data_IF_451693158572
#
_entry.id   IF_451693158572
#
_cell.length_a   1.000
_cell.length_b   1.000
_cell.length_c   1.000
_cell.angle_alpha   90.00
_cell.angle_beta   90.00
_cell.angle_gamma   90.00
#
_symmetry.space_group_name_H-M   'P 1'
#
loop_
_entity.id
_entity.type
_entity.pdbx_description
1 polymer ?
#
# COMPACT_ATOMS: atom_id res chain seq x y z
N UNK A 1 -3.32 -33.41 57.90
CA UNK A 1 -1.79 -32.90 57.82
C UNK A 1 -1.19 -34.27 57.86
N UNK A 2 -0.51 -35.06 57.45
CA UNK A 2 -0.15 -36.26 57.74
C UNK A 2 1.24 -36.73 58.29
N UNK A 3 2.16 -37.45 59.14
CA UNK A 3 3.28 -37.28 59.78
C UNK A 3 4.18 -38.34 58.71
N UNK A 4 5.39 -38.15 58.81
CA UNK A 4 6.56 -39.49 58.26
C UNK A 4 6.54 -40.50 58.92
N UNK A 5 6.28 -42.12 58.83
CA UNK A 5 6.00 -42.89 59.89
C UNK A 5 7.59 -42.89 60.05
N UNK A 6 8.85 -42.49 59.00
CA UNK A 6 10.01 -42.81 59.80
C UNK A 6 10.78 -41.97 60.34
N UNK A 7 10.45 -40.62 60.69
CA UNK A 7 11.21 -39.55 60.64
C UNK A 7 10.32 -38.60 61.52
N UNK A 8 8.96 -38.87 61.41
CA UNK A 8 7.72 -37.85 62.65
C UNK A 8 7.44 -36.05 62.23
N UNK A 9 8.24 -35.72 61.00
CA UNK A 9 8.05 -34.73 60.36
C UNK A 9 6.99 -34.51 59.37
N UNK A 10 6.18 -33.41 59.13
CA UNK A 10 4.86 -32.74 58.33
C UNK A 10 5.16 -33.50 57.00
N UNK A 11 4.32 -33.90 56.00
CA UNK A 11 4.35 -34.49 55.16
C UNK A 11 3.10 -34.16 54.40
N UNK A 12 2.64 -33.41 53.16
CA UNK A 12 1.39 -33.64 52.33
C UNK A 12 1.36 -34.78 52.28
N UNK A 13 -0.69 -35.01 52.52
CA UNK A 13 -1.04 -36.29 52.16
C UNK A 13 -0.87 -36.81 51.09
N UNK A 14 -0.53 -36.36 50.00
CA UNK A 14 -0.42 -36.59 48.29
C UNK A 14 0.76 -37.18 48.33
N UNK A 15 2.02 -36.97 48.97
CA UNK A 15 3.16 -37.13 49.08
C UNK A 15 3.78 -38.39 49.05
N UNK A 16 3.98 -38.97 47.76
CA UNK A 16 4.83 -40.62 47.42
C UNK A 16 5.76 -40.57 48.23
N UNK A 17 6.93 -39.29 48.43
CA UNK A 17 7.85 -39.68 49.08
C UNK A 17 7.87 -38.60 50.06
N UNK A 18 8.92 -38.75 50.90
CA UNK A 18 9.12 -38.00 52.67
C UNK A 18 10.47 -37.04 52.11
N UNK A 19 10.51 -35.91 51.77
CA UNK A 19 10.99 -34.86 50.92
C UNK A 19 12.11 -34.51 52.65
N UNK A 20 12.05 -35.18 53.89
CA UNK A 20 12.95 -34.56 54.69
C UNK A 20 13.47 -35.75 54.86
N UNK A 21 13.68 -37.00 54.36
CA UNK A 21 14.64 -38.69 54.90
C UNK A 21 14.60 -39.38 53.55
N UNK A 22 13.94 -39.02 52.34
CA UNK A 22 14.18 -39.73 50.88
C UNK A 22 13.11 -40.73 51.04
N UNK A 23 12.58 -41.39 51.71
CA UNK A 23 11.73 -42.64 52.10
C UNK A 23 10.59 -42.68 51.65
N UNK A 24 9.89 -43.73 50.79
CA UNK A 24 8.65 -43.82 50.32
C UNK A 24 7.63 -44.26 51.32
N UNK A 25 6.72 -43.27 50.87
CA UNK A 25 5.55 -43.62 51.52
C UNK A 25 4.53 -44.76 51.06
N UNK A 26 4.41 -45.69 51.09
CA UNK A 26 3.13 -46.70 50.92
C UNK A 26 2.68 -47.50 51.61
N UNK A 27 1.21 -47.35 52.03
CA UNK A 27 0.34 -48.18 52.66
C UNK A 27 0.38 -49.52 52.09
N UNK A 28 0.88 -50.14 53.17
CA UNK A 28 0.62 -51.68 53.91
C UNK A 28 1.44 -52.09 55.12
N UNK A 29 0.94 -52.49 56.37
CA UNK A 29 1.80 -52.27 57.42
C UNK A 29 1.30 -54.18 57.61
N UNK A 30 1.94 -54.91 57.76
CA UNK A 30 1.73 -55.63 59.64
C UNK A 30 2.48 -55.86 60.26
N UNK A 31 2.00 -56.09 61.85
CA UNK A 31 2.91 -55.93 63.39
C UNK A 31 3.84 -57.04 63.00
N UNK A 32 4.93 -56.84 63.91
CA UNK A 32 5.69 -57.70 65.28
C UNK A 32 5.77 -56.70 66.29
N UNK A 33 5.31 -57.71 67.42
CA UNK A 33 5.32 -58.17 68.71
C UNK A 33 6.77 -57.30 69.22
N UNK A 34 6.62 -56.65 70.37
CA UNK A 34 7.42 -57.15 71.87
C UNK A 34 8.85 -57.57 72.00
N UNK A 35 9.49 -56.15 72.41
CA UNK A 35 10.57 -56.54 72.76
C UNK A 35 10.60 -56.27 74.24
N UNK A 36 11.25 -57.33 75.39
CA UNK A 36 11.39 -57.03 76.73
C UNK A 36 11.62 -57.87 77.25
N UNK A 37 12.49 -58.72 77.32
CA UNK A 37 13.73 -58.83 79.08
C UNK A 37 12.77 -58.84 80.38
N UNK A 38 12.95 -60.72 80.60
CA UNK A 38 12.47 -60.76 82.30
C UNK A 38 12.63 -61.93 81.92
N UNK A 39 14.03 -62.38 82.85
CA UNK A 39 14.01 -63.62 84.17
C UNK A 39 13.77 -64.78 84.00
N UNK A 40 14.07 -65.72 83.50
CA UNK A 40 14.15 -66.88 83.75
C UNK A 40 14.96 -67.67 85.09
N UNK A 41 15.17 -67.43 86.38
CA UNK A 41 15.66 -68.61 87.11
C UNK A 41 14.99 -69.58 87.57
N UNK A 42 15.94 -70.30 88.29
CA UNK A 42 15.55 -71.41 88.20
C UNK A 42 14.61 -72.54 88.08
N UNK A 43 14.69 -74.08 88.51
CA UNK A 43 13.94 -75.30 88.61
C UNK A 43 14.76 -76.72 88.22
N UNK A 44 14.91 -77.40 88.64
CA UNK A 44 14.26 -77.77 90.17
C UNK A 44 15.89 -78.61 90.70
N UNK A 45 15.43 -79.30 92.15
CA UNK A 45 16.57 -79.63 92.64
C UNK A 45 16.65 -80.98 92.49
N UNK A 46 18.09 -81.59 92.56
CA UNK A 46 18.62 -83.11 91.98
C UNK A 46 17.47 -84.00 93.34
N UNK A 47 17.86 -85.11 92.56
CA UNK A 47 17.00 -86.08 93.08
C UNK A 47 18.14 -86.81 94.23
N UNK A 48 17.69 -87.16 95.58
CA UNK A 48 18.59 -87.52 96.47
C UNK A 48 18.60 -89.26 96.24
N UNK A 49 19.89 -89.96 95.75
CA UNK A 49 20.08 -91.40 95.53
C UNK A 49 20.97 -91.59 96.35
N UNK A 50 21.11 -92.44 97.11
CA UNK A 50 22.00 -92.70 98.77
C UNK A 50 23.25 -94.18 98.50
N UNK A 51 24.24 -93.47 98.25
CA UNK A 51 25.69 -94.82 98.54
C UNK A 51 26.21 -94.69 99.62
N UNK A 52 26.59 -95.33 100.76
CA UNK A 52 27.23 -95.02 101.96
C UNK A 52 28.75 -96.06 101.50
N UNK A 53 30.02 -95.66 101.85
CA UNK A 53 30.95 -96.53 102.13
C UNK A 53 32.39 -95.65 102.71
N UNK A 54 32.65 -96.21 104.52
CA UNK A 54 34.06 -96.29 104.70
C UNK A 54 34.71 -94.62 104.86
N UNK A 55 35.44 -94.42 105.92
CA UNK A 55 36.48 -93.96 106.40
C UNK A 55 37.56 -93.55 106.10
N UNK A 56 38.62 -93.11 106.40
CA UNK A 56 39.67 -93.18 105.73
C UNK A 56 40.75 -93.85 106.14
N UNK A 57 41.69 -94.21 105.73
CA UNK A 57 42.98 -94.14 106.45
C UNK A 57 43.84 -93.52 105.44
N UNK A 58 44.15 -92.32 106.57
CA UNK A 58 45.46 -91.59 106.25
C UNK A 58 46.43 -92.26 105.88
N UNK A 59 46.83 -91.97 104.02
CA UNK A 59 48.08 -92.30 103.78
C UNK A 59 48.94 -91.18 103.46
N UNK A 60 50.12 -90.87 103.71
CA UNK A 60 51.36 -89.89 103.95
C UNK A 60 51.58 -89.78 102.55
N UNK A 61 51.66 -89.30 101.62
CA UNK A 61 51.82 -88.66 100.18
C UNK A 61 53.83 -88.31 100.52
N UNK A 62 53.84 -88.94 99.57
CA UNK A 62 55.71 -88.57 99.44
C UNK A 62 56.21 -87.50 98.63
N UNK A 63 57.13 -87.12 98.95
CA UNK A 63 57.80 -86.18 98.44
C UNK A 63 57.90 -85.82 97.06
N UNK A 64 59.16 -86.45 96.13
CA UNK A 64 58.84 -86.85 94.80
C UNK A 64 57.68 -86.92 93.74
N UNK A 65 56.24 -87.45 94.91
CA UNK A 65 55.12 -87.30 94.06
C UNK A 65 54.51 -85.63 94.40
N UNK A 66 55.08 -85.41 94.84
CA UNK A 66 54.85 -83.88 95.20
C UNK A 66 55.64 -82.71 94.13
N UNK A 67 56.87 -83.54 93.66
CA UNK A 67 57.27 -82.50 92.84
C UNK A 67 56.60 -82.86 91.15
N UNK A 68 56.51 -84.15 91.44
CA UNK A 68 55.55 -84.42 90.19
C UNK A 68 54.08 -84.15 89.44
N UNK A 69 53.63 -83.46 90.72
CA UNK A 69 52.54 -83.43 90.34
C UNK A 69 52.36 -81.13 90.39
N UNK A 70 53.81 -80.45 90.88
CA UNK A 70 54.38 -79.81 90.69
C UNK A 70 54.61 -79.36 89.46
N UNK A 71 55.30 -80.02 88.69
CA UNK A 71 55.67 -79.65 87.37
C UNK A 71 55.26 -80.18 86.60
N UNK A 72 53.63 -80.61 86.61
CA UNK A 72 52.78 -81.44 85.59
C UNK A 72 51.91 -79.92 85.97
N UNK A 73 51.51 -79.40 87.30
CA UNK A 73 51.03 -78.06 87.48
C UNK A 73 51.44 -77.10 86.85
N UNK A 74 52.62 -76.63 86.79
CA UNK A 74 53.50 -75.82 86.31
C UNK A 74 53.28 -75.76 84.38
N UNK A 75 53.62 -77.44 84.11
CA UNK A 75 52.72 -77.22 82.37
C UNK A 75 51.91 -76.94 82.13
N UNK A 76 50.70 -77.40 82.63
CA UNK A 76 49.48 -77.20 82.77
C UNK A 76 49.36 -75.46 82.97
N UNK A 77 50.06 -75.10 83.57
CA UNK A 77 50.41 -73.48 83.61
C UNK A 77 50.49 -72.65 82.48
N UNK A 78 52.02 -73.19 81.80
CA UNK A 78 51.86 -72.92 80.77
C UNK A 78 51.16 -73.25 79.35
N UNK A 79 50.64 -74.29 79.39
CA UNK A 79 49.70 -74.77 78.69
C UNK A 79 48.30 -73.98 78.39
N UNK A 80 47.88 -73.18 79.06
CA UNK A 80 46.91 -72.44 79.72
C UNK A 80 46.98 -71.10 79.45
N UNK A 81 48.22 -70.21 79.69
CA UNK A 81 48.87 -69.41 78.96
C UNK A 81 49.05 -69.40 77.93
N UNK A 82 49.74 -70.16 77.05
CA UNK A 82 49.99 -69.90 75.87
C UNK A 82 48.61 -70.56 75.19
N UNK A 83 47.42 -70.91 75.51
CA UNK A 83 45.99 -70.79 75.24
C UNK A 83 45.05 -69.33 75.02
N UNK A 84 45.64 -68.95 76.02
CA UNK A 84 44.61 -67.42 76.56
C UNK A 84 45.69 -66.63 75.61
N UNK A 85 47.02 -66.77 74.98
CA UNK A 85 47.66 -65.66 74.80
C UNK A 85 47.26 -66.20 73.07
N UNK A 86 47.50 -67.45 72.50
CA UNK A 86 46.28 -68.38 71.57
C UNK A 86 45.12 -67.25 70.89
N UNK A 87 44.64 -67.49 72.06
CA UNK A 87 42.91 -67.00 72.22
C UNK A 87 42.95 -65.57 71.80
N UNK A 88 43.88 -64.38 72.38
CA UNK A 88 44.27 -63.23 72.13
C UNK A 88 44.17 -62.97 70.95
N UNK A 89 45.32 -63.52 70.42
CA UNK A 89 45.94 -63.26 68.82
C UNK A 89 45.07 -63.59 68.16
N UNK A 90 44.17 -64.73 68.33
CA UNK A 90 43.06 -65.41 67.20
C UNK A 90 42.33 -64.55 67.50
N UNK A 91 41.76 -63.46 68.38
CA UNK A 91 40.90 -62.43 68.58
C UNK A 91 41.04 -61.09 67.65
N UNK A 92 42.46 -60.45 68.10
CA UNK A 92 42.78 -59.67 66.92
C UNK A 92 43.04 -59.90 65.69
N UNK A 93 43.66 -61.02 65.20
CA UNK A 93 43.16 -61.51 64.77
C UNK A 93 41.83 -60.99 63.21
N UNK A 94 40.62 -61.68 64.23
CA UNK A 94 39.11 -61.92 63.52
C UNK A 94 39.12 -60.05 63.66
N UNK A 95 39.62 -59.28 64.76
CA UNK A 95 39.37 -58.04 64.72
C UNK A 95 39.68 -57.00 63.04
N UNK A 96 41.07 -57.52 62.80
CA UNK A 96 41.57 -57.07 61.67
C UNK A 96 41.35 -57.84 60.52
N UNK A 97 40.76 -58.70 60.49
CA UNK A 97 40.23 -59.66 59.36
C UNK A 97 38.65 -58.75 59.02
N UNK A 98 38.01 -58.44 59.74
CA UNK A 98 36.83 -57.74 59.77
C UNK A 98 37.09 -56.33 59.54
N UNK A 99 38.10 -55.72 60.02
CA UNK A 99 38.47 -53.84 59.86
C UNK A 99 38.51 -53.79 57.90
N UNK A 100 39.58 -55.39 57.75
CA UNK A 100 39.99 -55.78 56.53
C UNK A 100 38.80 -55.83 55.18
N UNK A 101 38.07 -56.52 55.99
CA UNK A 101 36.64 -56.73 55.19
C UNK A 101 35.49 -55.55 55.02
N UNK A 102 35.57 -54.90 56.20
CA UNK A 102 34.55 -53.52 55.68
C UNK A 102 35.52 -52.64 55.23
N UNK A 103 36.76 -52.36 55.15
CA UNK A 103 37.55 -51.26 54.15
C UNK A 103 37.57 -51.77 52.63
N UNK A 104 37.61 -53.02 52.63
CA UNK A 104 37.58 -53.50 50.87
C UNK A 104 36.44 -53.66 50.47
N UNK A 105 35.47 -53.50 51.35
CA UNK A 105 33.96 -53.31 50.77
C UNK A 105 33.30 -51.90 50.93
N UNK A 106 34.06 -50.85 51.34
CA UNK A 106 33.98 -49.05 51.43
C UNK A 106 35.07 -48.70 50.30
N UNK A 107 35.88 -49.34 49.93
CA UNK A 107 36.79 -49.21 48.72
C UNK A 107 35.98 -49.29 47.63
N UNK A 108 35.39 -50.42 47.06
CA UNK A 108 34.39 -50.87 46.26
C UNK A 108 33.44 -50.01 45.88
N UNK A 109 32.68 -49.54 47.04
CA UNK A 109 31.29 -48.30 47.16
C UNK A 109 31.83 -47.25 46.58
N UNK A 110 33.36 -46.79 47.20
CA UNK A 110 33.91 -45.55 46.72
C UNK A 110 34.26 -45.53 45.21
N UNK A 111 35.04 -47.16 44.63
CA UNK A 111 35.35 -47.02 43.62
C UNK A 111 33.46 -46.89 42.40
N UNK A 112 32.85 -47.40 42.75
CA UNK A 112 31.40 -47.54 42.10
C UNK A 112 31.09 -46.20 41.80
N UNK A 113 30.87 -45.36 43.14
CA UNK A 113 30.57 -43.80 43.00
C UNK A 113 31.42 -43.65 42.48
N UNK A 114 32.04 -43.16 42.17
CA UNK A 114 33.66 -42.46 41.46
C UNK A 114 33.16 -43.10 39.42
N UNK A 115 33.15 -44.15 39.53
CA UNK A 115 32.71 -44.55 38.19
C UNK A 115 31.55 -43.88 37.62
N UNK A 116 30.38 -44.16 38.64
CA UNK A 116 29.30 -43.41 38.19
C UNK A 116 29.16 -41.47 38.32
N UNK A 117 29.83 -40.86 38.99
CA UNK A 117 30.39 -38.93 39.15
C UNK A 117 30.83 -39.23 37.52
N UNK A 118 32.47 -39.74 37.12
CA UNK A 118 32.73 -39.87 36.11
C UNK A 118 31.61 -40.09 34.68
N UNK A 119 31.22 -40.96 34.47
CA UNK A 119 29.66 -41.41 33.69
C UNK A 119 28.81 -40.06 33.62
N UNK A 120 28.44 -39.17 34.83
CA UNK A 120 27.42 -38.26 34.69
C UNK A 120 28.23 -37.01 34.45
N UNK A 121 29.78 -37.11 34.59
CA UNK A 121 30.10 -35.60 34.28
C UNK A 121 30.46 -35.35 32.66
N UNK A 122 30.98 -36.90 31.89
CA UNK A 122 31.09 -36.72 30.85
C UNK A 122 29.61 -36.96 29.96
N UNK A 123 28.33 -37.40 30.54
CA UNK A 123 27.37 -37.07 29.89
C UNK A 123 26.39 -35.32 30.16
N UNK A 124 26.81 -34.86 31.42
CA UNK A 124 27.20 -33.32 31.41
C UNK A 124 28.10 -32.41 30.17
N UNK A 125 29.55 -32.90 30.21
CA UNK A 125 29.80 -32.11 29.08
C UNK A 125 29.47 -32.36 27.83
N UNK A 126 29.04 -33.51 27.09
CA UNK A 126 28.21 -34.06 26.28
C UNK A 126 27.06 -32.89 25.51
N UNK A 127 26.47 -32.92 26.87
CA UNK A 127 25.15 -32.05 26.55
C UNK A 127 25.42 -30.03 26.83
N UNK A 128 26.44 -30.19 27.50
CA UNK A 128 27.36 -28.75 27.88
C UNK A 128 27.51 -28.40 26.10
N UNK A 129 28.25 -28.95 25.34
CA UNK A 129 28.83 -29.63 23.92
C UNK A 129 27.95 -28.79 22.88
N UNK A 130 26.80 -29.71 22.93
CA UNK A 130 25.68 -29.54 22.04
C UNK A 130 25.02 -28.36 22.41
N UNK A 131 24.71 -27.84 23.57
CA UNK A 131 23.81 -26.54 24.06
C UNK A 131 24.63 -25.50 23.61
N UNK A 132 26.03 -25.79 23.25
CA UNK A 132 26.63 -24.59 22.94
C UNK A 132 26.69 -24.31 21.29
N UNK A 133 26.68 -25.98 20.74
CA UNK A 133 26.05 -25.92 19.11
C UNK A 133 25.15 -24.97 19.08
N UNK A 134 24.60 -25.96 19.60
CA UNK A 134 22.38 -25.42 19.26
C UNK A 134 22.25 -23.44 19.37
N UNK A 135 22.81 -22.81 20.95
CA UNK A 135 23.34 -21.60 20.60
C UNK A 135 24.34 -20.90 19.17
N UNK A 136 24.91 -21.40 18.87
CA UNK A 136 25.83 -20.76 17.72
C UNK A 136 24.87 -20.78 16.21
N UNK A 137 23.69 -22.14 16.20
CA UNK A 137 23.04 -21.75 15.34
C UNK A 137 22.08 -21.17 15.08
N UNK A 138 21.34 -20.96 16.56
CA UNK A 138 20.39 -19.70 16.79
C UNK A 138 20.76 -18.72 16.73
N UNK A 139 22.25 -18.05 17.25
CA UNK A 139 22.54 -16.76 16.69
C UNK A 139 22.69 -16.58 15.02
N UNK A 140 23.03 -17.20 14.27
CA UNK A 140 23.13 -17.51 12.74
C UNK A 140 21.73 -17.13 12.04
N UNK A 141 21.09 -17.79 12.59
CA UNK A 141 19.79 -17.90 12.41
C UNK A 141 18.91 -16.71 12.76
N UNK A 142 19.34 -16.22 14.09
CA UNK A 142 18.45 -14.78 14.01
C UNK A 142 18.85 -14.02 13.44
N UNK A 143 20.51 -13.49 12.54
CA UNK A 143 21.06 -12.78 12.40
C UNK A 143 20.74 -12.57 11.05
N UNK A 144 20.49 -13.87 10.29
CA UNK A 144 19.56 -13.99 8.92
C UNK A 144 18.25 -13.49 8.66
N UNK A 145 17.36 -13.89 9.91
CA UNK A 145 15.92 -13.43 10.14
C UNK A 145 15.81 -12.06 10.03
N UNK A 146 16.87 -11.27 10.94
CA UNK A 146 17.28 -9.69 11.61
C UNK A 146 17.30 -9.27 9.90
N UNK A 147 18.59 -10.09 8.89
CA UNK A 147 18.67 -8.79 7.74
C UNK A 147 17.15 -8.97 6.57
N UNK A 148 16.74 -10.61 6.38
CA UNK A 148 15.45 -10.54 6.11
C UNK A 148 14.92 -9.74 6.08
N UNK A 149 14.51 -9.66 7.47
CA UNK A 149 12.93 -8.28 8.09
C UNK A 149 13.59 -7.18 7.50
N UNK A 150 14.80 -6.19 7.73
CA UNK A 150 15.33 -5.27 7.07
C UNK A 150 14.92 -5.23 5.36
N UNK A 151 15.50 -6.21 4.63
CA UNK A 151 15.30 -6.12 2.77
C UNK A 151 13.80 -6.14 3.02
N UNK A 152 13.30 -6.67 3.66
CA UNK A 152 11.53 -6.67 3.70
C UNK A 152 10.79 -5.44 3.94
N UNK A 153 11.53 -4.55 5.13
CA UNK A 153 11.01 -3.10 5.30
C UNK A 153 11.45 -2.51 4.09
N UNK A 154 12.89 -2.38 3.49
CA UNK A 154 13.02 -1.54 2.43
C UNK A 154 11.98 -1.93 1.39
N UNK A 155 11.91 -2.99 1.14
CA UNK A 155 11.26 -3.68 -0.25
C UNK A 155 9.57 -2.89 -0.26
N UNK A 156 9.25 -2.86 1.10
CA UNK A 156 7.68 -2.30 1.72
C UNK A 156 8.00 -0.94 1.24
N UNK A 157 9.00 -0.11 1.65
CA UNK A 157 8.58 1.18 1.76
C UNK A 157 9.14 1.52 0.22
N UNK A 158 10.03 1.50 -1.01
CA UNK A 158 9.87 1.18 -2.32
C UNK A 158 8.56 1.05 -2.63
N UNK A 159 7.92 -0.13 -2.57
CA UNK A 159 6.52 -0.86 -3.04
C UNK A 159 5.73 0.46 -2.75
N UNK A 160 5.46 1.03 -1.71
CA UNK A 160 4.80 2.33 -1.02
C UNK A 160 5.03 3.67 -1.92
N UNK A 161 5.95 4.06 -2.24
CA UNK A 161 6.68 5.27 -2.51
C UNK A 161 6.22 5.21 -4.49
N UNK A 162 6.39 3.64 -4.96
CA UNK A 162 5.82 3.39 -6.37
C UNK A 162 4.46 3.77 -6.61
N UNK A 163 3.92 3.22 -5.67
CA UNK A 163 2.13 2.83 -5.55
C UNK A 163 1.81 4.54 -5.45
N UNK A 164 2.05 5.62 -4.38
CA UNK A 164 2.15 6.92 -4.60
C UNK A 164 2.33 7.50 -5.70
N UNK A 165 3.50 7.12 -6.65
CA UNK A 165 3.63 7.73 -8.13
C UNK A 165 3.06 7.59 -8.84
N UNK A 166 2.18 6.28 -8.73
CA UNK A 166 1.56 5.90 -9.72
C UNK A 166 0.05 6.33 -9.77
N UNK A 167 0.14 6.68 -8.88
CA UNK A 167 -1.93 7.33 -8.33
C UNK A 167 -1.50 8.31 -8.87
N UNK A 168 0.02 9.43 -8.58
CA UNK A 168 -0.48 10.83 -8.99
C UNK A 168 0.00 10.66 -10.27
N UNK A 169 0.15 10.24 -10.82
CA UNK A 169 0.03 9.82 -12.66
C UNK A 169 -1.04 9.30 -13.39
N UNK A 170 -1.73 8.10 -12.80
CA UNK A 170 -3.06 7.81 -13.04
C UNK A 170 -4.11 9.56 -12.66
N UNK A 171 -4.02 10.34 -11.53
CA UNK A 171 -4.91 11.26 -10.87
C UNK A 171 -4.39 12.69 -12.28
N UNK A 172 -3.11 12.43 -12.73
CA UNK A 172 -3.44 13.83 -13.67
C UNK A 172 -3.47 13.24 -15.14
N UNK A 173 -3.70 11.89 -15.62
CA UNK A 173 -4.16 11.31 -16.46
C UNK A 173 -5.30 11.45 -16.54
N UNK A 174 -5.82 11.26 -15.59
CA UNK A 174 -7.64 11.30 -15.63
C UNK A 174 -8.20 12.77 -15.00
N UNK A 175 -6.97 13.77 -14.91
CA UNK A 175 -7.40 15.49 -15.16
C UNK A 175 -7.41 15.54 -16.72
N UNK A 176 -6.22 15.27 -17.02
CA UNK A 176 -5.94 15.69 -18.79
C UNK A 176 -6.96 14.71 -19.21
N UNK A 177 -7.74 13.96 -19.43
CA UNK A 177 -8.95 13.14 -20.01
C UNK A 177 -10.19 13.88 -19.76
N UNK A 178 -10.73 13.90 -18.52
CA UNK A 178 -11.66 14.95 -17.80
C UNK A 178 -11.64 16.24 -18.90
N UNK A 179 -10.24 17.04 -18.64
CA UNK A 179 -10.32 18.64 -19.85
C UNK A 179 -10.56 17.76 -20.85
N UNK A 180 -10.15 17.07 -21.82
CA UNK A 180 -10.24 16.46 -23.31
C UNK A 180 -11.72 16.65 -23.47
N UNK A 181 -12.61 15.86 -22.16
CA UNK A 181 -13.83 15.58 -22.43
C UNK A 181 -14.76 16.62 -22.46
N UNK A 182 -14.78 18.17 -21.33
CA UNK A 182 -14.79 18.91 -20.97
C UNK A 182 -15.15 20.31 -22.52
N UNK A 183 -13.95 20.04 -23.11
CA UNK A 183 -13.45 20.75 -24.37
C UNK A 183 -14.18 20.41 -25.46
N UNK A 184 -14.34 19.41 -25.74
CA UNK A 184 -15.09 18.27 -26.80
C UNK A 184 -16.25 18.66 -26.65
N UNK A 185 -17.15 18.77 -25.91
CA UNK A 185 -18.64 19.35 -25.73
C UNK A 185 -19.06 20.14 -26.32
N UNK A 186 -17.71 21.09 -26.40
CA UNK A 186 -18.04 22.55 -27.05
C UNK A 186 -17.63 22.26 -28.57
N UNK A 187 -17.61 21.33 -29.37
CA UNK A 187 -17.48 20.64 -30.55
C UNK A 187 -17.72 21.81 -31.99
N UNK A 188 -19.16 22.31 -31.73
CA UNK A 188 -19.92 22.79 -32.78
C UNK A 188 -20.34 24.41 -32.04
N UNK A 189 -20.62 25.16 -33.06
CA UNK A 189 -21.16 26.49 -32.37
C UNK A 189 -22.58 25.95 -32.33
N UNK A 190 -23.12 26.84 -30.97
CA UNK A 190 -22.61 27.74 -30.41
C UNK A 190 -21.67 27.90 -29.27
N UNK A 191 -21.80 26.33 -28.76
CA UNK A 191 -20.78 26.20 -27.85
C UNK A 191 -19.19 26.48 -27.87
N UNK A 192 -19.20 26.58 -29.06
CA UNK A 192 -17.66 26.23 -29.58
C UNK A 192 -16.90 27.81 -29.31
N UNK A 193 -17.92 28.87 -29.24
CA UNK A 193 -17.19 30.32 -29.03
C UNK A 193 -16.39 30.37 -27.82
N UNK A 194 -16.56 29.27 -27.00
CA UNK A 194 -15.64 29.28 -25.78
C UNK A 194 -14.52 28.62 -25.91
N UNK A 195 -14.30 27.96 -26.54
CA UNK A 195 -13.34 27.63 -26.92
C UNK A 195 -12.14 28.14 -28.57
N UNK A 196 -13.12 28.70 -29.31
CA UNK A 196 -12.13 29.49 -30.88
C UNK A 196 -12.34 30.95 -30.66
N UNK A 197 -13.18 31.90 -29.48
CA UNK A 197 -13.37 32.85 -29.53
C UNK A 197 -12.85 33.33 -28.00
N UNK A 198 -12.09 33.11 -27.09
CA UNK A 198 -11.90 33.90 -25.94
C UNK A 198 -10.05 34.12 -26.40
N UNK A 199 -9.87 35.46 -24.94
CA UNK A 199 -8.77 36.31 -25.56
C UNK A 199 -7.53 35.65 -25.99
N UNK A 200 -6.98 34.20 -25.41
CA UNK A 200 -5.88 33.64 -25.92
C UNK A 200 -6.27 33.47 -27.69
N UNK A 201 -7.09 32.91 -27.93
CA UNK A 201 -7.11 32.81 -29.42
C UNK A 201 -7.39 33.98 -30.29
N UNK A 202 -8.09 35.09 -29.77
CA UNK A 202 -8.14 36.25 -30.62
C UNK A 202 -6.43 36.94 -30.97
N UNK A 203 -5.90 36.67 -29.03
CA UNK A 203 -4.24 37.04 -29.99
C UNK A 203 -3.28 36.23 -30.55
N UNK A 204 -3.88 35.13 -31.09
CA UNK A 204 -3.02 34.69 -32.09
C UNK A 204 -3.35 34.36 -33.35
N UNK A 205 -4.09 35.99 -34.12
CA UNK A 205 -4.34 36.16 -34.92
C UNK A 205 -3.59 37.29 -35.54
N UNK A 206 -2.76 37.59 -34.11
CA UNK A 206 -1.68 39.08 -34.72
C UNK A 206 -1.02 39.34 -35.57
N UNK A 207 -0.58 38.09 -36.08
CA UNK A 207 0.64 38.64 -37.24
C UNK A 207 0.21 38.72 -38.28
N UNK A 208 -1.22 37.87 -38.35
CA UNK A 208 -1.77 38.48 -39.70
C UNK A 208 -2.38 39.55 -39.36
N UNK A 209 -3.03 40.21 -38.67
CA UNK A 209 -3.72 41.06 -38.49
C UNK A 209 -3.10 42.57 -38.47
N UNK A 210 -1.82 42.47 -37.98
CA UNK A 210 -1.04 43.58 -37.84
C UNK A 210 0.11 43.98 -39.36
N UNK A 211 -0.16 42.90 -40.22
CA UNK A 211 0.13 42.85 -41.20
C UNK A 211 -0.67 44.10 -42.27
N UNK A 212 -1.96 43.53 -42.24
CA UNK A 212 -2.75 44.13 -43.37
C UNK A 212 -3.95 44.82 -42.85
N UNK A 213 -3.84 45.45 -41.48
CA UNK A 213 -4.37 46.13 -41.21
C UNK A 213 -4.35 48.12 -41.53
N UNK A 214 -4.88 48.61 -41.06
CA UNK A 214 -5.03 50.44 -40.93
C UNK A 214 -5.36 50.36 -39.79
N UNK A 215 -4.45 51.89 -39.46
CA UNK A 215 -5.43 51.90 -38.04
C UNK A 215 -6.27 53.40 -38.32
N UNK A 216 -6.20 54.26 -39.25
CA UNK A 216 -6.92 54.90 -39.41
C UNK A 216 -8.07 54.87 -40.20
N UNK A 217 -8.66 53.81 -40.75
CA UNK A 217 -9.86 53.47 -41.35
C UNK A 217 -10.22 52.14 -41.61
N UNK A 218 -10.74 51.90 -40.18
CA UNK A 218 -11.14 50.29 -40.60
C UNK A 218 -12.28 49.78 -41.51
N UNK A 219 -13.00 50.76 -42.65
CA UNK A 219 -13.45 49.80 -43.67
C UNK A 219 -12.50 49.13 -44.54
N UNK A 220 -11.22 49.53 -45.26
CA UNK A 220 -10.21 48.87 -45.25
C UNK A 220 -9.65 47.87 -44.85
N UNK A 221 -9.20 47.83 -43.90
CA UNK A 221 -9.18 46.88 -42.63
C UNK A 221 -10.47 45.49 -42.51
N UNK A 222 -11.56 45.85 -42.84
CA UNK A 222 -11.80 44.74 -42.88
C UNK A 222 -12.48 44.09 -44.27
N UNK A 223 -12.03 44.80 -45.25
CA UNK A 223 -12.06 44.59 -46.92
C UNK A 223 -10.79 43.76 -46.88
N UNK A 224 -9.56 44.33 -46.42
CA UNK A 224 -8.68 43.47 -46.44
C UNK A 224 -8.26 41.97 -46.01
N UNK A 225 -9.12 41.80 -44.14
CA UNK A 225 -9.41 40.47 -43.89
C UNK A 225 -10.35 39.73 -44.81
N UNK A 226 -11.61 40.35 -45.51
CA UNK A 226 -11.94 39.48 -46.43
C UNK A 226 -11.15 38.81 -47.40
N UNK A 227 -10.55 39.93 -47.80
CA UNK A 227 -9.58 39.38 -49.38
C UNK A 227 -8.88 38.23 -48.85
N UNK A 228 -8.10 38.54 -47.38
CA UNK A 228 -6.68 37.82 -46.77
C UNK A 228 -7.74 36.31 -47.04
N UNK A 229 -8.54 36.37 -46.10
CA UNK A 229 -9.22 35.25 -45.81
C UNK A 229 -9.60 33.95 -46.98
N UNK A 230 -10.41 34.93 -48.05
CA UNK A 230 -10.78 34.16 -49.22
C UNK A 230 -9.51 33.96 -50.61
N UNK A 231 -8.63 34.62 -50.40
CA UNK A 231 -7.08 34.49 -50.65
C UNK A 231 -6.23 33.30 -50.53
N UNK A 232 -6.52 33.18 -49.36
CA UNK A 232 -5.30 32.11 -48.43
C UNK A 232 -6.16 31.04 -47.64
N UNK A 233 -7.50 31.32 -47.56
CA UNK A 233 -8.27 29.57 -46.59
C UNK A 233 -8.81 29.24 -47.31
N UNK A 234 -8.85 27.83 -47.69
CA UNK A 234 -9.51 27.04 -48.51
C UNK A 234 -10.94 26.32 -48.46
N UNK A 235 -11.89 26.86 -48.84
CA UNK A 235 -13.02 25.95 -48.46
C UNK A 235 -12.97 24.55 -48.05
N UNK A 236 -13.15 23.99 -46.95
CA UNK A 236 -12.81 22.62 -47.26
C UNK A 236 -13.88 21.77 -45.99
N UNK A 237 -14.64 21.05 -46.65
CA UNK A 237 -15.67 20.17 -45.30
C UNK A 237 -14.55 20.24 -44.00
N UNK A 238 -15.29 19.71 -43.11
CA UNK A 238 -14.75 18.76 -42.01
C UNK A 238 -14.25 17.57 -42.25
N UNK A 239 -13.30 16.83 -41.81
CA UNK A 239 -12.81 15.66 -41.41
C UNK A 239 -13.66 15.13 -40.26
N UNK A 240 -13.97 13.49 -39.93
CA UNK A 240 -14.65 12.76 -38.73
C UNK A 240 -13.81 13.44 -37.79
N UNK A 241 -14.00 14.36 -36.88
CA UNK A 241 -13.40 14.35 -35.60
C UNK A 241 -13.93 13.55 -34.04
N UNK A 242 -13.12 12.77 -33.63
CA UNK A 242 -12.92 11.81 -32.71
C UNK A 242 -13.28 12.73 -31.90
N UNK A 243 -14.02 12.33 -30.39
CA UNK A 243 -14.14 13.22 -29.33
C UNK A 243 -14.62 11.94 -28.12
N UNK A 244 -14.39 12.46 -27.04
CA UNK A 244 -14.56 12.09 -25.99
C UNK A 244 -16.64 11.92 -25.22
N UNK A 245 -17.11 10.60 -25.79
CA UNK A 245 -18.77 11.20 -25.63
C UNK A 245 -19.09 10.52 -23.91
N UNK A 246 -18.86 10.49 -23.54
CA UNK A 246 -18.48 9.77 -21.78
C UNK A 246 -17.43 9.10 -20.88
N UNK A 247 -17.41 9.44 -19.95
CA UNK A 247 -16.14 9.13 -19.05
C UNK A 247 -16.91 8.62 -17.87
N UNK A 248 -16.70 7.50 -17.24
CA UNK A 248 -16.95 6.89 -16.32
C UNK A 248 -15.80 6.96 -14.91
N UNK A 249 -16.37 7.39 -13.76
CA UNK A 249 -15.72 8.18 -12.99
C UNK A 249 -15.82 7.17 -11.44
N UNK A 250 -14.64 6.66 -10.90
CA UNK A 250 -14.76 6.22 -9.08
C UNK A 250 -14.21 7.34 -8.51
N UNK A 251 -14.43 7.39 -7.19
CA UNK A 251 -14.52 8.41 -5.93
C UNK A 251 -13.52 7.60 -5.24
N UNK A 252 -11.88 7.92 -4.94
CA UNK A 252 -10.92 7.34 -4.20
C UNK A 252 -10.51 8.90 -3.69
N UNK A 253 -9.98 8.23 -2.32
CA UNK A 253 -9.80 8.99 -1.22
C UNK A 253 -10.33 10.69 -1.41
N UNK A 254 -11.55 10.97 -1.52
CA UNK A 254 -11.98 12.41 -2.31
C UNK A 254 -11.56 12.79 -3.68
N UNK A 255 -11.11 11.81 -4.59
CA UNK A 255 -10.68 12.90 -5.45
C UNK A 255 -11.84 11.24 -6.80
N UNK A 256 -12.31 12.22 -7.62
CA UNK A 256 -12.68 11.57 -8.77
C UNK A 256 -11.46 11.37 -9.44
N UNK A 257 -11.89 9.82 -9.94
CA UNK A 257 -10.70 9.20 -11.26
C UNK A 257 -11.52 8.73 -12.31
N UNK A 258 -10.98 9.12 -13.85
CA UNK A 258 -11.35 8.34 -14.83
C UNK A 258 -11.28 7.17 -15.24
N UNK A 259 -11.79 6.11 -14.72
CA UNK A 259 -11.61 4.55 -15.59
C UNK A 259 -11.89 3.88 -17.13
N UNK A 260 -13.00 4.68 -16.95
CA UNK A 260 -13.35 4.58 -19.03
C UNK A 260 -13.68 5.54 -19.09
N UNK A 261 -13.61 5.44 -20.93
CA UNK A 261 -14.57 6.65 -21.52
C UNK A 261 -14.42 6.16 -22.79
N UNK A 262 -15.64 6.27 -23.87
CA UNK A 262 -16.24 6.54 -24.60
C UNK A 262 -16.04 7.34 -25.88
N UNK A 263 -15.88 6.61 -27.20
CA UNK A 263 -15.27 7.56 -28.24
C UNK A 263 -16.48 8.14 -29.23
N UNK A 264 -16.87 9.33 -29.22
CA UNK A 264 -17.70 9.15 -30.79
C UNK A 264 -17.00 10.17 -32.01
N UNK A 265 -17.94 10.09 -32.84
CA UNK A 265 -17.10 11.02 -33.97
C UNK A 265 -18.13 12.04 -34.68
N UNK A 266 -17.76 13.26 -34.94
CA UNK A 266 -18.82 14.40 -35.29
C UNK A 266 -17.68 14.72 -36.80
N UNK A 267 -18.84 15.14 -37.59
CA UNK A 267 -18.25 15.62 -39.02
C UNK A 267 -18.78 16.86 -39.27
N UNK A 268 -18.92 17.53 -37.99
CA UNK A 268 -19.24 18.98 -38.00
C UNK A 268 -18.53 19.69 -36.55
N UNK A 269 -17.17 20.15 -36.51
CA UNK A 269 -16.19 20.77 -35.69
C UNK A 269 -15.58 22.05 -36.10
N UNK A 270 -16.34 22.59 -35.36
CA UNK A 270 -15.36 24.28 -35.82
C UNK A 270 -14.30 24.24 -35.15
N UNK A 271 -13.25 24.87 -36.21
CA UNK A 271 -11.56 25.30 -35.38
C UNK A 271 -11.56 26.74 -35.14
N UNK A 272 -10.90 26.58 -33.95
CA UNK A 272 -10.16 27.79 -33.80
C UNK A 272 -9.25 28.97 -34.64
N UNK A 273 -9.20 29.80 -34.90
CA UNK A 273 -8.90 30.90 -35.90
C UNK A 273 -7.51 30.49 -36.02
N UNK A 274 -6.90 30.09 -35.15
CA UNK A 274 -5.24 30.26 -34.79
C UNK A 274 -4.77 28.57 -35.62
N UNK A 275 -6.27 27.42 -35.48
CA UNK A 275 -5.76 26.49 -36.33
C UNK A 275 -6.19 26.31 -38.22
N UNK A 276 -7.26 27.11 -38.01
CA UNK A 276 -7.45 27.62 -39.95
C UNK A 276 -6.29 28.24 -40.39
N UNK A 277 -6.16 29.45 -39.84
CA UNK A 277 -4.76 30.08 -40.25
C UNK A 277 -2.91 29.03 -40.33
N UNK A 278 -3.49 28.36 -39.71
CA UNK A 278 -2.26 27.57 -39.65
C UNK A 278 -2.54 26.16 -40.88
N UNK A 279 -3.55 25.90 -40.99
CA UNK A 279 -4.09 24.67 -42.08
C UNK A 279 -4.02 25.15 -43.30
N UNK A 280 -4.40 26.49 -43.63
CA UNK A 280 -4.83 27.51 -44.43
C UNK A 280 -6.54 26.48 -45.13
N UNK A 281 -7.49 26.24 -44.57
CA UNK A 281 -8.44 25.32 -44.51
C UNK A 281 -9.72 25.34 -43.77
N UNK A 282 -11.16 25.32 -44.15
CA UNK A 282 -11.91 25.19 -42.99
C UNK A 282 -13.35 26.10 -44.09
N UNK A 283 -14.26 25.27 -43.63
CA UNK A 283 -15.59 25.41 -44.34
C UNK A 283 -15.98 27.11 -44.20
N UNK A 284 -17.82 26.84 -43.62
CA UNK A 284 -18.58 28.14 -43.67
C UNK A 284 -18.39 28.47 -42.21
N UNK A 285 -18.39 27.75 -40.79
CA UNK A 285 -18.11 28.49 -39.56
C UNK A 285 -16.67 28.46 -39.36
N UNK A 286 -15.80 28.05 -40.11
CA UNK A 286 -14.19 28.10 -39.80
C UNK A 286 -14.11 30.05 -40.13
N UNK A 287 -14.38 29.59 -41.77
CA UNK A 287 -14.14 31.37 -42.06
C UNK A 287 -14.94 32.17 -40.76
N UNK A 288 -16.27 32.37 -40.47
CA UNK A 288 -16.54 32.93 -40.09
C UNK A 288 -16.20 33.22 -38.75
N UNK A 289 -15.72 32.55 -37.98
CA UNK A 289 -15.14 32.26 -36.50
C UNK A 289 -13.70 33.19 -36.68
N UNK A 290 -13.39 32.89 -37.85
CA UNK A 290 -11.47 33.72 -38.83
C UNK A 290 -11.87 35.00 -38.70
N UNK A 291 -12.82 35.04 -39.57
CA UNK A 291 -13.25 36.44 -39.95
C UNK A 291 -13.38 37.63 -38.47
N UNK A 292 -14.75 37.13 -37.69
CA UNK A 292 -14.83 37.39 -36.54
C UNK A 292 -13.72 37.89 -35.52
N UNK A 293 -12.81 36.92 -35.56
CA UNK A 293 -11.80 36.93 -34.76
C UNK A 293 -10.82 38.39 -34.82
N UNK A 294 -10.81 38.12 -36.45
CA UNK A 294 -9.87 38.98 -36.96
C UNK A 294 -10.15 40.28 -37.01
N UNK A 295 -11.06 40.28 -36.71
CA UNK A 295 -12.26 42.13 -36.70
C UNK A 295 -11.84 42.46 -35.00
N UNK A 296 -12.32 41.43 -34.53
CA UNK A 296 -12.24 41.46 -33.28
C UNK A 296 -10.72 42.18 -32.52
N UNK A 297 -10.30 41.46 -33.21
CA UNK A 297 -8.11 41.83 -32.54
C UNK A 297 -8.00 43.51 -33.24
N UNK A 298 -8.51 43.60 -34.25
CA UNK A 298 -8.19 44.52 -34.69
C UNK A 298 -8.89 45.46 -33.83
N UNK A 299 -10.32 45.51 -33.48
CA UNK A 299 -10.94 46.69 -32.40
C UNK A 299 -10.01 47.02 -31.28
N UNK A 300 -9.43 45.58 -30.52
CA UNK A 300 -8.85 45.70 -29.18
C UNK A 300 -8.00 46.21 -29.07
N UNK A 301 -6.78 45.57 -30.35
CA UNK A 301 -5.35 46.01 -30.14
C UNK A 301 -4.77 46.87 -31.20
N UNK A 302 -5.47 47.64 -32.13
CA UNK A 302 -5.15 48.59 -33.08
C UNK A 302 -5.68 49.13 -33.47
N UNK A 303 -7.43 49.46 -33.48
CA UNK A 303 -7.97 50.42 -33.77
C UNK A 303 -8.61 51.13 -32.32
N UNK A 304 -8.67 50.28 -31.35
CA UNK A 304 -9.11 50.72 -29.50
C UNK A 304 -10.17 51.31 -29.01
N UNK A 305 -11.25 50.74 -30.24
CA UNK A 305 -12.65 51.21 -30.12
C UNK A 305 -13.59 49.88 -30.50
N UNK A 306 -14.20 49.19 -29.91
CA UNK A 306 -15.07 47.92 -30.17
C UNK A 306 -16.18 48.75 -30.50
N UNK A 307 -16.86 47.46 -31.93
CA UNK A 307 -18.01 48.04 -31.98
C UNK A 307 -19.09 46.58 -32.18
N UNK A 308 -19.90 47.14 -32.37
CA UNK A 308 -21.29 44.90 -32.40
C UNK A 308 -20.61 44.46 -33.54
N UNK A 309 -20.43 43.57 -33.34
CA UNK A 309 -20.38 42.44 -34.06
C UNK A 309 -20.92 40.87 -34.15
N UNK A 310 -21.28 40.54 -34.79
CA UNK A 310 -22.37 39.44 -34.67
C UNK A 310 -21.55 38.22 -35.59
N UNK A 311 -21.50 36.86 -35.17
CA UNK A 311 -21.80 35.82 -35.59
C UNK A 311 -23.03 35.29 -36.12
N UNK A 312 -23.19 34.94 -37.06
CA UNK A 312 -24.50 34.88 -37.91
C UNK A 312 -24.71 33.22 -38.04
N UNK A 313 -25.64 32.46 -38.01
CA UNK A 313 -25.96 31.48 -38.04
C UNK A 313 -27.11 31.63 -38.92
N UNK A 314 -26.89 30.97 -40.16
CA UNK A 314 -28.04 31.09 -41.68
C UNK A 314 -28.18 29.66 -41.77
N UNK A 315 -29.70 29.41 -41.54
CA UNK A 315 -30.48 28.20 -42.09
C UNK A 315 -30.76 28.79 -43.73
N UNK A 316 -30.99 27.81 -44.27
CA UNK A 316 -31.66 27.72 -45.66
C UNK A 316 -32.52 27.06 -45.84
N UNK A 317 -33.31 27.25 -46.91
CA UNK A 317 -34.83 27.05 -46.60
C UNK A 317 -35.15 25.19 -46.79
N UNK A 318 -34.01 24.54 -47.37
CA UNK A 318 -33.56 23.40 -47.50
C UNK A 318 -33.20 22.39 -46.04
N UNK A 319 -33.14 23.41 -45.05
CA UNK A 319 -32.84 22.92 -43.70
C UNK A 319 -30.78 22.88 -43.60
N UNK A 320 -30.54 23.26 -44.71
CA UNK A 320 -28.70 23.33 -44.72
C UNK A 320 -28.36 24.71 -43.96
N UNK A 321 -27.36 24.59 -43.49
CA UNK A 321 -26.74 25.27 -42.63
C UNK A 321 -25.65 26.71 -43.21
N UNK A 322 -25.32 27.87 -42.49
CA UNK A 322 -23.60 28.32 -42.74
C UNK A 322 -23.99 29.48 -42.17
N UNK A 323 -22.68 30.03 -42.31
CA UNK A 323 -22.24 30.99 -41.14
C UNK A 323 -21.82 32.48 -42.00
N UNK A 324 -21.56 33.43 -41.15
CA UNK A 324 -21.08 34.76 -41.69
C UNK A 324 -21.31 35.38 -40.44
N UNK A 325 -20.31 36.73 -41.03
CA UNK A 325 -19.97 37.83 -39.71
C UNK A 325 -21.06 38.66 -40.47
N UNK A 326 -22.03 39.25 -39.55
CA UNK A 326 -22.70 40.71 -39.63
C UNK A 326 -22.18 42.00 -38.55
N UNK A 327 -22.04 43.04 -39.61
CA UNK A 327 -21.57 44.20 -38.82
C UNK A 327 -22.83 45.40 -39.03
N UNK A 328 -23.44 45.69 -37.68
CA UNK A 328 -24.43 46.45 -37.68
C UNK A 328 -23.51 47.79 -37.85
N UNK A 329 -24.72 48.68 -38.75
CA UNK A 329 -23.83 50.26 -38.46
C UNK A 329 -24.69 51.12 -38.19
N UNK A 330 -24.68 52.35 -37.80
CA UNK A 330 -25.61 53.48 -37.44
C UNK A 330 -26.70 53.92 -38.56
N UNK A 331 -27.50 54.23 -37.90
CA UNK A 331 -28.91 54.66 -39.13
C UNK A 331 -29.45 53.15 -39.96
N UNK A 332 -29.47 52.29 -39.28
CA UNK A 332 -30.50 51.01 -39.54
C UNK A 332 -29.56 50.19 -40.49
N UNK A 333 -28.00 50.46 -41.05
CA UNK A 333 -27.51 49.97 -42.28
C UNK A 333 -26.59 48.75 -41.54
N UNK A 334 -26.12 48.05 -42.54
CA UNK A 334 -25.33 46.53 -42.47
C UNK A 334 -24.47 46.56 -43.36
N UNK A 335 -22.89 45.86 -42.62
CA UNK A 335 -22.06 45.18 -43.72
C UNK A 335 -22.08 43.33 -43.36
N UNK A 336 -22.47 42.80 -44.52
CA UNK A 336 -22.19 41.09 -44.60
C UNK A 336 -20.88 41.08 -44.85
N UNK A 337 -19.77 39.89 -44.40
CA UNK A 337 -18.92 40.10 -44.33
C UNK A 337 -18.65 38.13 -44.22
N UNK A 338 -18.84 37.57 -45.57
CA UNK A 338 -18.79 36.24 -45.95
C UNK A 338 -17.95 35.76 -46.37
N UNK A 339 -16.38 35.31 -46.15
CA UNK A 339 -15.64 34.90 -46.87
C UNK A 339 -15.90 33.48 -47.63
N UNK A 340 -16.32 32.58 -46.91
CA UNK A 340 -16.96 31.11 -47.46
C UNK A 340 -18.19 31.24 -48.51
N UNK A 341 -18.80 31.75 -48.52
CA UNK A 341 -20.19 32.46 -49.49
C UNK A 341 -19.44 33.64 -50.71
N UNK A 342 -18.45 34.00 -50.60
CA UNK A 342 -18.04 34.93 -51.68
C UNK A 342 -19.25 36.41 -51.33
N UNK A 343 -19.27 36.35 -50.30
CA UNK A 343 -20.21 37.55 -50.40
C UNK A 343 -19.63 39.11 -49.17
N UNK A 344 -19.54 40.12 -50.03
CA UNK A 344 -19.14 41.22 -49.23
C UNK A 344 -20.07 41.84 -49.49
N UNK A 345 -20.33 43.17 -48.70
CA UNK A 345 -21.86 43.85 -48.86
C UNK A 345 -20.67 45.32 -49.32
N UNK A 346 -20.75 45.61 -50.53
CA UNK A 346 -20.12 46.26 -51.69
C UNK A 346 -20.89 47.21 -52.32
N UNK A 347 -19.85 48.37 -52.57
CA UNK A 347 -20.44 49.31 -53.69
C UNK A 347 -19.38 49.18 -54.69
N UNK A 348 -19.95 49.21 -55.77
CA UNK A 348 -19.12 50.09 -56.97
C UNK A 348 -18.54 51.32 -57.24
N UNK A 349 -17.16 51.29 -56.91
CA UNK A 349 -16.53 52.20 -57.12
C UNK A 349 -16.08 52.78 -58.08
N UNK A 350 -16.60 53.54 -59.49
CA UNK A 350 -16.66 54.64 -60.37
C UNK A 350 -15.45 54.50 -60.59
N UNK A 351 -14.46 55.18 -59.98
CA UNK A 351 -13.15 55.43 -59.90
C UNK A 351 -12.00 54.60 -60.21
N UNK A 352 -12.15 53.44 -58.92
CA UNK A 352 -10.72 52.34 -59.16
C UNK A 352 -11.65 50.79 -60.17
N UNK A 353 -13.28 51.35 -60.52
CA UNK A 353 -13.68 50.12 -61.04
C UNK A 353 -13.29 48.88 -60.66
N UNK A 354 -13.48 49.21 -59.43
CA UNK A 354 -13.72 47.89 -58.28
C UNK A 354 -15.21 48.04 -57.15
N UNK A 355 -15.48 47.07 -57.01
CA UNK A 355 -16.35 47.03 -56.16
C UNK A 355 -15.81 46.99 -54.31
N UNK A 356 -16.00 48.20 -53.64
CA UNK A 356 -15.84 48.59 -52.30
C UNK A 356 -16.09 48.12 -50.88
N UNK A 357 -15.96 47.81 -50.04
CA UNK A 357 -16.58 47.24 -48.81
C UNK A 357 -17.45 48.88 -48.55
N UNK A 358 -18.53 48.08 -48.02
CA UNK A 358 -19.97 48.96 -47.99
C UNK A 358 -20.59 49.01 -46.77
N UNK A 359 -21.77 49.94 -46.55
CA UNK A 359 -22.55 49.62 -45.53
C UNK A 359 -23.84 49.81 -46.77
N UNK A 360 -25.09 48.82 -46.08
CA UNK A 360 -26.45 49.14 -47.03
C UNK A 360 -27.58 49.03 -45.81
N UNK A 361 -28.78 49.78 -46.57
CA UNK A 361 -30.11 49.29 -45.74
C UNK A 361 -30.09 48.20 -45.59
N UNK A 362 -30.29 47.78 -44.25
CA UNK A 362 -30.74 46.66 -43.18
C UNK A 362 -31.69 45.55 -43.94
N UNK A 363 -32.76 45.89 -44.18
CA UNK A 363 -33.71 45.17 -45.07
C UNK A 363 -33.38 44.94 -46.62
N UNK A 364 -32.85 45.58 -47.36
CA UNK A 364 -32.47 45.61 -48.38
C UNK A 364 -30.95 44.91 -49.01
N UNK A 365 -30.26 45.01 -47.86
CA UNK A 365 -28.74 43.86 -47.83
C UNK A 365 -29.04 42.53 -47.58
N UNK A 366 -30.21 42.27 -46.45
CA UNK A 366 -30.74 40.91 -46.14
C UNK A 366 -30.75 40.18 -46.81
N UNK A 367 -31.91 41.23 -48.21
CA UNK A 367 -32.96 40.40 -49.36
C UNK A 367 -31.67 40.10 -50.33
N UNK A 368 -30.70 40.90 -50.57
CA UNK A 368 -29.37 41.10 -51.47
C UNK A 368 -28.55 39.94 -51.25
N UNK A 369 -29.03 39.36 -49.86
CA UNK A 369 -27.38 38.20 -49.11
C UNK A 369 -28.51 37.09 -49.43
N UNK A 370 -29.69 36.83 -49.36
CA UNK A 370 -31.06 35.58 -49.34
C UNK A 370 -30.43 35.62 -50.94
N UNK A 371 -30.98 36.69 -51.79
CA UNK A 371 -30.61 36.44 -53.54
C UNK A 371 -29.35 35.78 -53.76
N UNK A 372 -28.26 35.99 -53.21
CA UNK A 372 -26.76 35.87 -53.33
C UNK A 372 -27.31 34.11 -53.56
N UNK A 373 -28.36 33.84 -52.56
CA UNK A 373 -28.16 32.43 -52.26
C UNK A 373 -29.52 31.60 -52.87
N UNK A 374 -29.52 32.53 -54.05
CA UNK A 374 -31.29 32.10 -54.35
C UNK A 374 -31.24 30.70 -55.21
N UNK A 375 -29.93 30.44 -56.10
CA UNK A 375 -29.89 29.50 -56.47
C UNK A 375 -29.71 28.13 -55.60
N UNK A 376 -29.20 28.27 -54.37
CA UNK A 376 -28.65 27.40 -53.26
C UNK A 376 -29.78 27.95 -52.21
N UNK A 377 -31.25 26.92 -52.63
CA UNK A 377 -32.26 27.50 -51.53
C UNK A 377 -32.81 28.76 -50.57
N UNK A 378 -32.24 29.82 -50.76
CA UNK A 378 -32.30 30.81 -50.06
C UNK A 378 -32.44 30.40 -48.67
N UNK A 379 -32.93 31.63 -47.85
CA UNK A 379 -32.63 32.38 -46.79
C UNK A 379 -33.65 31.97 -45.71
N UNK A 380 -34.07 30.96 -44.64
CA UNK A 380 -35.16 30.91 -43.73
C UNK A 380 -35.33 31.18 -43.05
N UNK A 381 -33.68 31.56 -42.22
CA UNK A 381 -33.81 32.19 -40.61
C UNK A 381 -32.62 32.49 -40.77
N UNK A 382 -32.03 33.76 -39.67
CA UNK A 382 -30.59 33.74 -39.27
C UNK A 382 -30.66 34.18 -37.61
N UNK A 383 -29.67 33.52 -37.16
CA UNK A 383 -29.40 33.44 -35.38
C UNK A 383 -28.41 34.53 -35.49
N UNK A 384 -28.15 35.45 -34.40
CA UNK A 384 -27.24 36.59 -34.46
C UNK A 384 -26.74 36.10 -32.86
N UNK A 385 -25.20 35.89 -32.91
CA UNK A 385 -24.46 36.09 -31.39
C UNK A 385 -23.30 37.01 -31.76
N UNK A 386 -23.84 37.37 -30.51
CA UNK A 386 -22.89 38.65 -29.73
C UNK A 386 -21.97 37.75 -28.55
N UNK A 387 -20.65 37.96 -29.03
CA UNK A 387 -19.84 37.10 -27.73
C UNK A 387 -18.48 37.83 -27.45
N UNK A 388 -18.41 37.56 -25.90
CA UNK A 388 -17.82 38.27 -25.15
C UNK A 388 -16.49 37.31 -24.93
N UNK A 389 -15.38 37.95 -25.59
CA UNK A 389 -14.03 37.62 -26.56
C UNK A 389 -13.33 37.50 -25.42
N UNK A 390 -13.24 37.82 -23.99
CA UNK A 390 -12.58 37.58 -22.85
C UNK A 390 -12.66 36.13 -22.29
N UNK A 391 -13.79 35.60 -22.22
CA UNK A 391 -13.97 34.21 -22.05
C UNK A 391 -14.61 33.39 -23.13
N UNK A 392 -15.50 33.80 -24.12
CA UNK A 392 -15.75 32.87 -25.34
C UNK A 392 -17.54 32.74 -24.74
N UNK A 393 -17.90 33.45 -23.67
CA UNK A 393 -19.12 33.45 -23.19
C UNK A 393 -20.10 34.26 -24.46
N UNK A 394 -21.18 33.70 -24.54
CA UNK A 394 -22.09 34.49 -26.06
C UNK A 394 -23.74 34.70 -25.62
N UNK A 395 -24.40 35.30 -26.09
CA UNK A 395 -25.82 35.82 -25.81
C UNK A 395 -26.37 35.66 -27.65
N UNK A 396 -27.94 35.28 -27.67
CA UNK A 396 -28.20 35.27 -28.98
C UNK A 396 -29.12 36.36 -29.00
N UNK A 397 -28.93 37.19 -29.69
CA UNK A 397 -29.66 38.84 -29.80
C UNK A 397 -30.36 38.99 -30.44
N UNK A 398 -30.59 38.13 -31.60
CA UNK A 398 -31.94 37.92 -31.90
C UNK A 398 -31.42 36.86 -33.04
N UNK A 399 -32.87 36.54 -33.01
CA UNK A 399 -33.16 35.04 -33.85
C UNK A 399 -34.81 35.03 -34.55
N UNK A 400 -34.38 34.65 -36.14
CA UNK A 400 -36.19 34.53 -36.65
C UNK A 400 -36.16 35.01 -38.28
N UNK A 401 -36.74 35.11 -38.65
CA UNK A 401 -36.60 35.77 -40.32
C UNK A 401 -35.97 36.48 -40.97
N UNK A 402 -36.02 36.44 -42.00
CA UNK A 402 -35.03 37.81 -42.74
C UNK A 402 -36.14 39.05 -42.13
N UNK A 403 -37.02 39.64 -42.46
CA UNK A 403 -37.30 40.53 -41.88
C UNK A 403 -37.55 41.03 -40.33
N UNK A 404 -37.73 39.73 -39.80
CA UNK A 404 -37.56 39.93 -38.15
C UNK A 404 -35.64 40.76 -37.68
N UNK A 405 -35.00 40.21 -38.47
CA UNK A 405 -33.96 40.10 -38.19
C UNK A 405 -32.95 41.65 -39.12
N UNK A 406 -33.71 41.92 -39.68
CA UNK A 406 -34.19 42.94 -40.41
C UNK A 406 -34.39 44.31 -39.85
N UNK A 407 -35.52 44.06 -39.03
CA UNK A 407 -36.29 45.28 -37.95
C UNK A 407 -35.15 45.22 -36.85
N UNK A 408 -34.26 44.32 -36.25
CA UNK A 408 -33.72 44.42 -35.25
C UNK A 408 -32.53 45.00 -35.66
N UNK A 409 -31.97 45.11 -36.66
CA UNK A 409 -30.70 45.94 -37.06
C UNK A 409 -31.09 47.10 -37.80
N UNK A 410 -32.26 47.14 -37.65
CA UNK A 410 -32.59 48.80 -38.51
C UNK A 410 -32.95 49.50 -37.11
N UNK A 411 -32.54 49.11 -36.22
CA UNK A 411 -32.89 49.89 -34.86
C UNK A 411 -31.59 50.48 -34.54
N UNK A 412 -30.50 50.23 -35.00
CA UNK A 412 -29.11 50.30 -34.31
C UNK A 412 -28.42 51.51 -35.06
#
# INVERSE_FOLDING_TARGET
>A
MSFCPYCGKPVPEWAKFCKHCGKRLTEEVPARHKTQRGRVEQWPASSDYYIPVKAQKKRRIGKGTIILLLLVMMLITLNILAYVNLQEITGKYEILRNDYSKLKSNYNTLKTSYEKLKSDYNNLDNTYQRLKSDYSSLEVSYEKLKSDYNALQYSYQQLRLNYEYALQNYGSLSNKVSKLYNSFKLYHIPEAFKRCLNDEEIRKVASVVSQISNPNYSWDTYERIYNYIVSNIKYARDIDMLYVTEIGRILLDSNYYVVDFTIGSTSDYTQPPSLTLKIKQGDCEDQAILAYAMIKYYYRYIHGREYNLYIAEVVFNDGSAHAAVILPVMGGKVCIIDPAGNYLTSTFDSWTWTRRIASKDAVSELQAYSNHWFSNRGIKSITLYDINVSDGSYWIVASGSLSEIASFLSRS
#
